data_IF_055678989206
#
_entry.id   IF_055678989206
#
_cell.length_a   1.000
_cell.length_b   1.000
_cell.length_c   1.000
_cell.angle_alpha   90.00
_cell.angle_beta   90.00
_cell.angle_gamma   90.00
#
_symmetry.space_group_name_H-M   'P 1'
#
loop_
_entity.id
_entity.type
_entity.pdbx_description
1 polymer ?
#
# COMPACT_ATOMS: atom_id res chain seq x y z
N UNK A 1 21.12 -10.27 -8.74
CA UNK A 1 20.38 -10.39 -7.78
C UNK A 1 20.69 -10.11 -5.99
N UNK A 2 21.92 -10.41 -6.31
CA UNK A 2 23.05 -9.75 -4.90
C UNK A 2 22.53 -7.82 -4.65
N UNK A 3 22.50 -7.30 -5.68
CA UNK A 3 22.99 -6.12 -6.32
C UNK A 3 21.17 -5.50 -5.80
N UNK A 4 20.10 -6.62 -6.44
CA UNK A 4 18.74 -6.02 -6.20
C UNK A 4 18.43 -6.32 -4.49
N UNK A 5 18.83 -7.13 -3.99
CA UNK A 5 18.52 -7.09 -2.44
C UNK A 5 19.02 -5.64 -1.84
N UNK A 6 20.57 -5.73 -2.38
CA UNK A 6 21.83 -4.71 -1.59
C UNK A 6 20.36 -3.34 -2.12
N UNK A 7 20.37 -3.02 -3.12
CA UNK A 7 19.44 -1.85 -3.07
C UNK A 7 17.74 -1.72 -2.67
N UNK A 8 17.01 -2.86 -2.83
CA UNK A 8 16.15 -2.85 -1.94
C UNK A 8 16.38 -2.52 -0.47
N UNK A 9 17.57 -2.80 0.28
CA UNK A 9 17.63 -2.86 1.98
C UNK A 9 18.15 -1.14 2.03
N UNK A 10 18.81 -0.65 1.12
CA UNK A 10 19.25 0.71 1.05
C UNK A 10 18.10 1.35 0.48
N UNK A 11 17.41 1.39 -0.54
CA UNK A 11 16.17 2.29 0.10
C UNK A 11 15.02 2.44 0.55
N UNK A 12 14.58 0.94 1.55
CA UNK A 12 14.06 0.72 2.93
C UNK A 12 14.98 1.52 3.94
N UNK A 13 16.12 1.20 4.61
CA UNK A 13 17.06 2.68 5.05
C UNK A 13 17.22 3.55 4.93
N UNK A 14 17.12 4.58 3.44
CA UNK A 14 17.09 5.96 3.25
C UNK A 14 15.72 6.29 3.11
N UNK A 15 14.39 5.65 2.97
CA UNK A 15 13.00 6.01 3.43
C UNK A 15 12.84 5.98 4.37
N UNK A 16 13.32 5.32 5.52
CA UNK A 16 12.96 5.27 7.42
C UNK A 16 13.49 6.35 7.68
N UNK A 17 15.23 6.66 6.87
CA UNK A 17 15.88 8.00 7.58
C UNK A 17 15.89 9.21 7.07
N UNK A 18 15.25 9.53 5.62
CA UNK A 18 15.53 10.38 5.16
C UNK A 18 13.16 11.13 5.27
N UNK A 19 13.27 12.40 5.48
CA UNK A 19 12.47 13.40 5.47
C UNK A 19 10.78 12.91 4.56
N UNK A 20 9.90 12.52 4.66
CA UNK A 20 8.99 12.57 3.23
C UNK A 20 8.23 13.63 2.93
N UNK A 21 8.48 13.51 1.48
CA UNK A 21 7.98 14.64 0.74
C UNK A 21 6.82 15.04 0.68
N UNK A 22 6.44 16.51 0.84
CA UNK A 22 5.13 16.56 1.20
C UNK A 22 4.13 16.66 -0.02
N UNK A 23 4.82 16.33 -1.57
CA UNK A 23 3.40 15.93 -2.22
C UNK A 23 3.06 14.98 -2.43
N UNK A 24 4.27 13.94 -2.42
CA UNK A 24 3.92 12.39 -2.37
C UNK A 24 3.21 12.16 -1.37
N UNK A 25 2.89 12.61 -0.01
CA UNK A 25 2.37 12.13 0.99
C UNK A 25 0.80 12.54 0.23
N UNK A 26 0.42 14.02 0.22
CA UNK A 26 -0.97 14.48 -0.17
C UNK A 26 -1.55 13.62 -1.74
N UNK A 27 -0.30 13.53 -2.84
CA UNK A 27 -0.86 12.26 -3.71
C UNK A 27 -1.38 10.91 -3.05
N UNK A 28 -0.55 9.99 -2.28
CA UNK A 28 -0.66 9.01 -1.82
C UNK A 28 -2.00 9.28 -1.16
N UNK A 29 -2.58 9.85 -0.50
CA UNK A 29 -3.53 10.10 0.08
C UNK A 29 -4.90 10.28 -0.42
N UNK A 30 -4.87 10.93 -1.63
CA UNK A 30 -5.49 11.61 -2.82
C UNK A 30 -6.15 9.92 -3.35
N UNK A 31 -4.75 9.55 -3.60
CA UNK A 31 -4.60 8.06 -4.62
C UNK A 31 -5.64 7.02 -3.79
N UNK A 32 -5.73 6.92 -2.14
CA UNK A 32 -6.04 6.23 -1.50
C UNK A 32 -7.49 6.52 -1.39
N UNK A 33 -7.86 7.38 -1.21
CA UNK A 33 -9.31 7.95 -1.55
C UNK A 33 -10.09 7.24 -2.31
N UNK A 34 -9.33 7.88 -3.82
CA UNK A 34 -9.53 7.20 -5.05
C UNK A 34 -10.33 6.04 -4.95
N UNK A 35 -9.15 5.33 -4.38
CA UNK A 35 -9.48 3.79 -4.58
C UNK A 35 -10.47 2.77 -3.19
N UNK A 36 -10.62 3.68 -2.34
CA UNK A 36 -11.22 3.10 -1.22
C UNK A 36 -12.98 3.07 -1.72
N UNK A 37 -13.51 3.19 -2.87
CA UNK A 37 -14.77 3.09 -2.96
C UNK A 37 -14.53 1.13 -3.48
N UNK A 38 -13.78 1.03 -4.14
CA UNK A 38 -13.27 -0.43 -5.09
C UNK A 38 -13.23 -1.33 -3.84
N UNK A 39 -13.27 -0.97 -3.11
CA UNK A 39 -12.87 -2.18 -1.58
C UNK A 39 -14.41 -2.58 -1.47
N UNK A 40 -15.69 -1.97 -1.89
CA UNK A 40 -16.52 -1.98 -1.62
C UNK A 40 -17.91 -2.44 -3.03
N UNK A 41 -16.82 -2.69 -4.20
CA UNK A 41 -17.33 -2.79 -5.40
C UNK A 41 -18.19 -4.46 -5.80
N UNK A 42 -18.51 -4.94 -4.77
CA UNK A 42 -19.25 -6.67 -4.83
C UNK A 42 -20.03 -6.96 -3.14
N UNK A 43 -20.62 -7.47 -3.79
CA UNK A 43 -20.98 -8.34 -2.63
C UNK A 43 -20.02 -9.21 -1.66
N UNK A 44 -19.06 -9.75 -2.42
CA UNK A 44 -18.25 -10.45 -1.69
C UNK A 44 -16.95 -9.51 -0.77
N UNK A 45 -17.02 -8.77 -1.74
CA UNK A 45 -16.15 -7.81 -1.10
C UNK A 45 -16.36 -7.00 0.42
N UNK A 46 -17.81 -6.26 0.23
CA UNK A 46 -18.44 -5.86 1.32
C UNK A 46 -18.74 -6.77 2.09
N UNK A 47 -19.24 -8.19 2.26
CA UNK A 47 -19.48 -8.95 3.46
C UNK A 47 -17.77 -9.33 4.26
N UNK A 48 -16.66 -9.51 3.36
CA UNK A 48 -15.07 -9.45 3.55
C UNK A 48 -15.16 -8.21 4.61
N UNK A 49 -15.32 -7.20 3.92
CA UNK A 49 -14.94 -5.91 4.77
C UNK A 49 -15.98 -5.50 6.37
N UNK A 50 -17.01 -5.89 6.19
CA UNK A 50 -17.90 -6.18 7.24
C UNK A 50 -17.64 -6.91 8.55
N UNK A 51 -16.86 -8.22 7.90
CA UNK A 51 -16.49 -9.21 8.38
C UNK A 51 -14.86 -8.66 9.67
N UNK A 52 -14.00 -8.01 8.88
CA UNK A 52 -12.97 -7.68 9.07
C UNK A 52 -13.50 -6.47 9.91
N UNK A 53 -14.16 -5.07 10.18
CA UNK A 53 -14.70 -4.47 10.85
C UNK A 53 -15.39 -5.37 11.91
N UNK A 54 -16.28 -6.16 11.85
CA UNK A 54 -16.62 -6.21 12.98
C UNK A 54 -15.41 -7.68 13.95
N UNK A 55 -14.30 -8.08 13.12
CA UNK A 55 -13.73 -9.08 14.14
C UNK A 55 -12.57 -7.67 14.82
N UNK A 56 -12.53 -7.41 14.19
CA UNK A 56 -11.27 -5.96 14.95
C UNK A 56 -11.91 -5.07 15.55
N UNK A 57 -12.91 -5.09 15.97
CA UNK A 57 -13.58 -4.06 16.57
C UNK A 57 -13.89 -2.69 16.29
N UNK A 58 -13.96 -2.63 15.25
CA UNK A 58 -13.80 -1.64 14.21
C UNK A 58 -15.40 -0.28 14.77
N UNK A 59 -15.35 1.20 14.58
CA UNK A 59 -16.69 2.01 15.55
C UNK A 59 -17.36 1.26 13.98
N UNK A 60 -19.12 1.34 14.58
CA UNK A 60 -19.55 1.05 13.38
C UNK A 60 -20.31 2.64 12.26
N UNK A 61 -19.41 3.54 12.63
CA UNK A 61 -18.98 5.05 11.75
C UNK A 61 -17.90 5.13 11.11
N UNK A 62 -16.45 4.15 10.82
CA UNK A 62 -15.51 3.65 10.32
C UNK A 62 -15.48 4.47 8.73
N UNK A 63 -16.64 3.80 7.88
CA UNK A 63 -16.66 3.99 7.19
C UNK A 63 -16.67 5.48 6.36
N UNK A 64 -17.36 6.59 7.32
CA UNK A 64 -17.94 7.61 7.30
C UNK A 64 -16.45 8.71 7.95
N UNK A 65 -15.84 7.86 8.73
CA UNK A 65 -14.74 8.65 9.57
C UNK A 65 -13.26 8.49 8.41
N UNK A 66 -13.23 7.11 8.02
CA UNK A 66 -12.00 7.05 6.88
C UNK A 66 -11.78 8.37 6.48
N UNK A 67 -12.34 9.24 5.42
CA UNK A 67 -11.57 10.07 4.85
C UNK A 67 -11.05 11.09 5.52
N UNK A 68 -11.71 11.47 6.75
CA UNK A 68 -11.58 12.15 7.86
C UNK A 68 -10.33 11.86 8.66
N UNK A 69 -9.87 10.77 9.21
CA UNK A 69 -8.96 10.34 9.37
C UNK A 69 -7.83 10.37 8.65
N UNK A 70 -7.89 10.27 7.56
CA UNK A 70 -6.86 9.97 6.50
C UNK A 70 -6.26 11.30 5.97
N UNK A 71 -7.28 12.19 5.78
CA UNK A 71 -6.67 13.86 5.75
C UNK A 71 -5.96 14.38 7.03
N UNK A 72 -6.11 13.95 8.40
CA UNK A 72 -5.58 14.47 9.26
C UNK A 72 -4.41 13.82 9.47
N UNK A 73 -4.01 12.97 8.92
CA UNK A 73 -2.31 12.55 8.87
C UNK A 73 -1.35 13.64 8.60
N UNK A 74 -0.44 14.01 9.56
CA UNK A 74 0.82 14.82 9.07
C UNK A 74 1.61 14.19 8.55
N UNK A 75 2.66 14.97 8.18
CA UNK A 75 3.98 14.49 7.62
C UNK A 75 4.85 13.38 8.82
N UNK A 76 4.67 14.20 9.93
CA UNK A 76 5.15 14.08 11.37
C UNK A 76 4.52 12.74 11.68
N UNK A 77 3.67 12.41 11.61
CA UNK A 77 2.88 11.19 12.13
C UNK A 77 3.08 9.75 11.39
N UNK A 78 3.88 10.23 9.94
CA UNK A 78 4.12 8.84 8.78
C UNK A 78 5.96 9.36 9.66
N UNK A 79 6.49 10.04 10.25
CA UNK A 79 7.58 9.83 9.85
C UNK A 79 7.88 9.51 11.23
N UNK A 80 7.19 9.57 12.26
CA UNK A 80 7.23 9.24 13.59
C UNK A 80 6.94 7.76 13.89
N UNK A 81 5.52 7.12 12.67
CA UNK A 81 5.05 6.28 12.58
C UNK A 81 6.46 4.28 12.00
N UNK A 82 6.99 5.49 10.70
CA UNK A 82 7.94 4.62 10.19
C UNK A 82 9.18 4.42 10.93
N UNK A 83 9.90 5.25 12.03
CA UNK A 83 10.96 5.76 12.94
C UNK A 83 10.42 4.29 14.13
N UNK A 84 9.19 4.30 14.73
CA UNK A 84 8.90 3.23 15.30
C UNK A 84 9.00 2.20 15.44
N UNK A 85 7.87 1.49 14.05
CA UNK A 85 7.63 0.47 13.61
C UNK A 85 8.32 -0.18 12.25
N UNK A 86 9.17 0.09 11.94
CA UNK A 86 10.32 -0.31 10.70
C UNK A 86 11.75 0.08 11.46
N UNK A 87 12.42 -0.72 11.65
CA UNK A 87 13.86 -1.18 11.75
C UNK A 87 14.54 -1.85 11.20
N UNK A 88 15.07 -0.76 10.01
CA UNK A 88 16.12 -1.45 8.91
C UNK A 88 17.20 -2.91 9.97
N UNK A 89 17.41 -2.36 11.17
CA UNK A 89 18.51 -3.48 11.50
C UNK A 89 17.94 -4.52 12.22
N UNK A 90 16.42 -4.70 12.30
CA UNK A 90 15.72 -5.92 13.07
C UNK A 90 15.36 -6.55 11.33
N UNK A 91 15.45 -7.03 10.39
CA UNK A 91 14.94 -7.35 9.22
C UNK A 91 14.77 -8.75 9.04
N UNK A 92 14.03 -9.56 9.09
CA UNK A 92 14.41 -11.11 8.51
C UNK A 92 13.97 -10.89 7.13
N UNK A 93 15.29 -11.74 6.17
CA UNK A 93 14.97 -11.27 4.69
C UNK A 93 15.22 -13.27 4.54
N UNK A 94 14.57 -13.96 3.57
CA UNK A 94 14.31 -14.69 3.40
C UNK A 94 14.44 -14.64 1.74
N UNK A 95 15.44 -15.48 1.46
CA UNK A 95 16.07 -15.67 -0.06
C UNK A 95 15.65 -17.19 -0.14
N UNK A 96 15.02 -17.22 -1.86
CA UNK A 96 15.03 -18.69 -1.97
C UNK A 96 16.01 -18.92 -3.28
N UNK A 97 17.20 -19.40 -3.95
CA UNK A 97 18.02 -19.43 -4.60
C UNK A 97 18.76 -20.87 -4.34
N UNK A 98 19.07 -21.57 -5.63
CA UNK A 98 19.81 -22.63 -5.79
C UNK A 98 21.08 -22.19 -5.52
N UNK A 99 21.86 -21.32 -5.74
CA UNK A 99 23.29 -20.63 -5.36
C UNK A 99 23.08 -19.07 -5.10
N UNK A 100 23.27 -18.90 -3.65
CA UNK A 100 23.54 -17.71 -2.92
C UNK A 100 24.57 -17.49 -2.51
N UNK A 101 25.29 -17.00 -2.24
CA UNK A 101 26.75 -17.05 -1.64
C UNK A 101 26.16 -16.07 0.36
N UNK A 102 25.53 -16.81 1.06
CA UNK A 102 25.10 -15.63 2.40
C UNK A 102 25.75 -15.17 2.69
N UNK A 103 27.58 -15.76 3.11
CA UNK A 103 28.13 -15.00 3.64
C UNK A 103 28.67 -13.60 3.42
N UNK A 104 28.34 -13.54 1.77
CA UNK A 104 28.57 -12.40 0.90
C UNK A 104 27.87 -11.70 1.24
N UNK A 105 26.09 -11.74 0.76
CA UNK A 105 24.63 -11.19 1.42
C UNK A 105 25.27 -10.61 2.42
N UNK A 106 25.66 -11.55 3.70
CA UNK A 106 25.52 -10.74 5.42
C UNK A 106 26.41 -9.60 5.23
N UNK A 107 27.28 -9.63 4.75
CA UNK A 107 28.79 -8.58 4.79
C UNK A 107 27.62 -7.15 4.52
N UNK A 108 27.24 -7.52 2.80
CA UNK A 108 26.45 -6.51 2.34
C UNK A 108 25.70 -5.42 3.00
N UNK A 109 24.44 -6.19 3.41
CA UNK A 109 23.88 -6.15 4.65
C UNK A 109 24.16 -5.54 5.77
N UNK A 110 25.15 -5.77 6.57
CA UNK A 110 25.61 -5.12 7.45
C UNK A 110 26.50 -3.98 6.99
N UNK A 111 27.19 -4.11 6.03
CA UNK A 111 27.62 -2.58 5.27
C UNK A 111 26.79 -1.82 5.39
N UNK A 112 25.41 -1.88 4.60
CA UNK A 112 24.12 -0.87 4.43
C UNK A 112 23.79 -0.19 5.69
N UNK A 113 24.05 -0.56 6.44
CA UNK A 113 23.48 -0.32 8.07
C UNK A 113 24.42 0.74 8.59
N UNK A 114 25.85 0.45 8.20
CA UNK A 114 26.77 1.17 8.79
C UNK A 114 26.75 2.66 7.95
N UNK A 115 27.00 4.06 8.42
CA UNK A 115 26.80 5.17 8.34
C UNK A 115 27.81 5.56 7.17
N UNK A 116 27.86 5.12 5.88
CA UNK A 116 28.37 5.32 4.89
C UNK A 116 27.82 6.58 4.43
N UNK A 117 28.62 7.64 4.13
CA UNK A 117 28.08 8.48 3.18
C UNK A 117 28.64 9.07 2.01
N UNK A 118 27.62 7.99 0.55
CA UNK A 118 27.63 7.89 -0.29
C UNK A 118 25.97 8.41 -0.93
N UNK A 119 25.80 9.40 -1.48
CA UNK A 119 25.03 10.25 -2.73
C UNK A 119 24.53 9.17 -4.02
N UNK A 120 24.11 8.24 -3.22
CA UNK A 120 23.58 7.23 -4.63
C UNK A 120 21.41 7.72 -4.63
N UNK A 121 21.58 9.06 -5.04
CA UNK A 121 20.14 8.94 -5.52
C UNK A 121 20.18 7.97 -6.78
N UNK A 122 19.08 6.85 -6.38
CA UNK A 122 17.88 6.71 -7.26
C UNK A 122 17.22 7.40 -8.15
N UNK A 123 17.82 8.06 -9.34
CA UNK A 123 16.39 8.84 -9.88
C UNK A 123 15.21 7.88 -10.08
N UNK A 124 14.25 8.06 -9.89
CA UNK A 124 12.89 7.31 -9.67
C UNK A 124 12.43 8.30 -10.88
N UNK A 125 12.46 7.42 -11.83
CA UNK A 125 11.44 8.47 -13.37
C UNK A 125 10.37 8.09 -12.95
N UNK A 126 9.63 9.52 -12.76
CA UNK A 126 8.10 9.57 -12.76
C UNK A 126 7.70 8.52 -13.31
N UNK A 127 6.30 8.29 -12.61
CA UNK A 127 5.54 6.92 -13.19
C UNK A 127 5.02 7.69 -14.61
N UNK A 128 4.87 7.29 -15.87
CA UNK A 128 3.76 8.10 -16.44
C UNK A 128 2.91 8.45 -16.22
N UNK A 129 2.09 9.43 -16.64
CA UNK A 129 1.04 9.56 -17.05
C UNK A 129 -0.25 8.87 -17.51
N UNK A 130 0.03 7.31 -17.36
CA UNK A 130 -1.37 6.67 -18.28
C UNK A 130 -2.51 6.92 -18.16
N UNK A 131 -2.96 8.05 -18.76
CA UNK A 131 -4.58 8.26 -18.78
C UNK A 131 -5.42 6.85 -18.90
N UNK A 132 -6.40 7.21 -17.95
CA UNK A 132 -7.64 6.34 -17.88
C UNK A 132 -8.52 7.29 -17.79
N UNK A 133 -9.18 7.12 -19.43
CA UNK A 133 -9.90 7.42 -20.18
C UNK A 133 -11.76 7.76 -18.76
N UNK A 134 -12.52 8.72 -18.70
CA UNK A 134 -13.69 8.96 -18.07
C UNK A 134 -14.26 7.47 -18.10
N UNK A 135 -15.37 6.96 -17.62
CA UNK A 135 -16.15 5.75 -17.46
C UNK A 135 -17.02 6.38 -18.63
N UNK A 136 -17.33 5.69 -20.12
CA UNK A 136 -18.39 5.84 -20.66
C UNK A 136 -19.61 6.08 -19.95
N UNK A 137 -21.05 7.14 -20.24
CA UNK A 137 -21.82 7.32 -19.59
C UNK A 137 -22.43 5.44 -19.76
N UNK A 138 -22.90 5.11 -18.62
CA UNK A 138 -23.69 4.12 -18.73
C UNK A 138 -25.15 4.40 -19.26
N UNK A 139 -25.01 3.12 -20.49
CA UNK A 139 -26.20 2.40 -20.87
C UNK A 139 -27.18 2.02 -20.39
N UNK A 140 -28.01 2.73 -19.59
CA UNK A 140 -29.41 1.77 -18.86
C UNK A 140 -29.99 0.73 -20.26
N UNK A 141 -29.13 -0.38 -19.34
CA UNK A 141 -29.95 -1.83 -20.10
C UNK A 141 -30.93 -1.83 -18.83
N UNK A 142 -32.59 -1.65 -19.84
CA UNK A 142 -33.81 -2.04 -19.10
C UNK A 142 -33.69 -3.73 -18.53
N UNK A 143 -34.29 -3.82 -17.27
CA UNK A 143 -34.27 -4.97 -16.91
C UNK A 143 -35.10 -6.24 -18.15
N UNK A 144 -34.04 -7.15 -18.40
CA UNK A 144 -34.58 -8.33 -18.82
C UNK A 144 -35.22 -8.70 -18.29
N UNK A 145 -36.76 -9.00 -17.74
CA UNK A 145 -37.80 -10.10 -16.80
C UNK A 145 -37.32 -11.75 -17.77
N UNK A 146 -36.97 -12.54 -16.48
CA UNK A 146 -36.60 -14.05 -16.87
C UNK A 146 -37.64 -14.29 -16.52
N UNK A 147 -38.45 -15.70 -17.08
CA UNK A 147 -39.82 -16.06 -16.75
C UNK A 147 -39.83 -16.79 -15.54
N UNK A 148 -38.71 -17.52 -14.87
CA UNK A 148 -38.34 -18.25 -13.84
C UNK A 148 -38.20 -17.84 -12.36
N UNK A 149 -38.10 -16.64 -11.88
CA UNK A 149 -38.42 -16.45 -10.31
C UNK A 149 -40.18 -16.96 -9.55
N UNK A 150 -39.99 -18.06 -9.74
CA UNK A 150 -41.07 -18.30 -8.67
C UNK A 150 -41.00 -17.51 -7.47
N UNK A 151 -41.55 -17.17 -6.77
CA UNK A 151 -41.66 -16.67 -5.30
C UNK A 151 -41.50 -17.98 -4.49
N UNK A 152 -40.52 -17.70 -3.51
CA UNK A 152 -40.18 -18.96 -2.27
C UNK A 152 -42.21 -18.27 -1.78
N UNK A 153 -42.66 -19.20 -1.42
CA UNK A 153 -43.98 -19.23 -0.31
C UNK A 153 -43.77 -18.80 0.71
N UNK A 154 -43.96 -18.21 1.87
CA UNK A 154 -44.45 -18.21 3.06
C UNK A 154 -46.08 -17.91 3.77
#
# INVERSE_FOLDING_TARGET
>A
MLDSIQVAHQTLINFVSQPINPKQLEETKAGMLRAFPNNYSSNASINAQLGSLGFYNQPADYLSNYPKLLEKITLQDVQNALQKHLHPECLTIIVVNDKLDKAALETTLKQDLSPQVHSNTPSVEPIPKTIIAQPAKEVTDEPVSSPDDALASI
#
